data_IF_963655925190
#
_entry.id   IF_963655925190
#
_cell.length_a   1.000
_cell.length_b   1.000
_cell.length_c   1.000
_cell.angle_alpha   90.00
_cell.angle_beta   90.00
_cell.angle_gamma   90.00
#
_symmetry.space_group_name_H-M   'P 1'
#
loop_
_entity.id
_entity.type
_entity.pdbx_description
1 polymer ?
#
# COMPACT_ATOMS: atom_id res chain seq x y z
N UNK A 1 -75.24 17.29 25.51
CA UNK A 1 -74.87 17.89 23.80
C UNK A 1 -73.63 18.15 24.09
N UNK A 2 -72.35 17.08 24.05
CA UNK A 2 -70.71 17.90 23.78
C UNK A 2 -70.26 16.55 22.84
N UNK A 3 -69.93 16.78 21.52
CA UNK A 3 -69.46 16.31 20.28
C UNK A 3 -68.67 15.71 20.42
N UNK A 4 -68.24 14.53 20.02
CA UNK A 4 -67.16 13.50 19.59
C UNK A 4 -66.55 14.03 18.48
N UNK A 5 -65.71 14.54 17.61
CA UNK A 5 -64.62 14.90 16.61
C UNK A 5 -64.09 13.64 16.18
N UNK A 6 -64.82 13.48 14.65
CA UNK A 6 -64.18 12.32 13.66
C UNK A 6 -62.91 13.19 13.72
N UNK A 7 -61.84 11.84 13.90
CA UNK A 7 -60.90 11.70 13.05
C UNK A 7 -60.45 11.82 11.71
N UNK A 8 -59.84 12.46 10.97
CA UNK A 8 -59.90 12.68 9.78
C UNK A 8 -58.52 11.22 9.19
N UNK A 9 -59.11 10.92 8.34
CA UNK A 9 -58.31 9.53 7.61
C UNK A 9 -56.47 10.07 6.76
N UNK A 10 -55.47 9.40 7.37
CA UNK A 10 -54.25 9.77 6.79
C UNK A 10 -54.72 9.23 5.13
N UNK A 11 -54.35 9.65 4.17
CA UNK A 11 -54.49 9.19 2.86
C UNK A 11 -53.16 7.94 2.67
N UNK A 12 -53.43 6.74 1.99
CA UNK A 12 -52.04 5.95 1.85
C UNK A 12 -51.70 6.49 0.75
N UNK A 13 -50.53 7.04 0.46
CA UNK A 13 -49.44 7.19 -1.07
C UNK A 13 -49.49 5.73 -1.81
N UNK A 14 -50.23 5.78 -2.61
CA UNK A 14 -50.35 4.61 -3.60
C UNK A 14 -49.87 4.61 -4.53
N UNK A 15 -48.82 4.10 -4.89
CA UNK A 15 -47.54 4.57 -6.12
C UNK A 15 -47.92 3.20 -7.16
N UNK A 16 -48.30 3.80 -8.51
CA UNK A 16 -48.73 2.62 -9.13
C UNK A 16 -47.70 2.49 -10.41
N UNK A 17 -47.41 1.29 -10.81
CA UNK A 17 -46.07 1.47 -11.28
C UNK A 17 -46.73 0.37 -12.88
N UNK A 18 -46.63 0.42 -14.31
CA UNK A 18 -46.61 -0.49 -15.19
C UNK A 18 -45.40 -1.71 -15.07
N UNK A 19 -46.35 -2.95 -15.11
CA UNK A 19 -45.51 -4.07 -15.58
C UNK A 19 -44.46 -3.78 -17.18
N UNK A 20 -45.00 -3.11 -18.02
CA UNK A 20 -44.73 -3.14 -19.41
C UNK A 20 -43.47 -2.21 -19.54
N UNK A 21 -43.66 -1.38 -19.09
CA UNK A 21 -42.48 -0.04 -19.52
C UNK A 21 -42.19 0.82 -18.06
N UNK A 22 -42.40 0.43 -17.01
CA UNK A 22 -41.76 0.73 -15.89
C UNK A 22 -42.49 2.37 -15.47
N UNK A 23 -43.22 2.51 -16.42
CA UNK A 23 -44.49 4.18 -16.17
C UNK A 23 -44.54 3.93 -14.59
N UNK A 24 -44.46 5.22 -14.08
CA UNK A 24 -45.47 5.48 -12.50
C UNK A 24 -46.16 6.33 -12.96
N UNK A 25 -47.60 5.65 -12.30
CA UNK A 25 -48.89 6.98 -11.85
C UNK A 25 -49.58 6.79 -10.33
N UNK A 26 -49.95 8.10 -10.30
CA UNK A 26 -50.62 7.97 -8.96
C UNK A 26 -51.91 7.93 -8.89
N UNK A 27 -52.38 7.15 -9.40
CA UNK A 27 -53.46 6.96 -9.32
C UNK A 27 -53.38 5.51 -10.42
N UNK A 28 -54.43 4.55 -9.91
CA UNK A 28 -54.90 3.23 -11.16
C UNK A 28 -55.29 3.82 -12.44
N UNK A 29 -55.02 2.97 -13.42
CA UNK A 29 -56.05 3.04 -14.49
C UNK A 29 -55.87 1.98 -15.28
N UNK A 30 -57.00 1.20 -16.14
CA UNK A 30 -57.13 0.08 -16.48
C UNK A 30 -56.14 0.38 -17.96
N UNK A 31 -55.74 1.59 -18.46
CA UNK A 31 -54.59 1.78 -19.69
C UNK A 31 -53.39 2.85 -19.44
N UNK A 32 -52.41 2.35 -19.29
CA UNK A 32 -50.97 2.92 -19.18
C UNK A 32 -50.83 4.35 -19.96
N UNK A 33 -51.03 4.96 -19.76
CA UNK A 33 -50.52 6.76 -20.73
C UNK A 33 -49.40 6.58 -21.44
N UNK A 34 -48.09 6.12 -20.73
CA UNK A 34 -47.06 5.71 -21.18
C UNK A 34 -46.66 4.76 -22.53
N UNK A 35 -47.26 3.76 -22.15
CA UNK A 35 -47.05 2.59 -23.46
C UNK A 35 -48.45 2.29 -23.99
N UNK A 36 -49.40 3.06 -23.57
CA UNK A 36 -51.36 2.31 -24.19
C UNK A 36 -51.31 0.68 -23.81
N UNK A 37 -50.76 -0.10 -22.93
CA UNK A 37 -50.72 -1.26 -22.66
C UNK A 37 -51.93 -1.41 -21.71
N UNK A 38 -52.71 -1.96 -21.62
CA UNK A 38 -54.08 -2.33 -20.55
C UNK A 38 -53.90 -3.29 -19.68
N UNK A 39 -54.34 -2.88 -18.45
CA UNK A 39 -54.22 -3.58 -17.21
C UNK A 39 -52.97 -4.15 -16.26
N UNK A 40 -51.67 -3.35 -17.12
CA UNK A 40 -50.39 -3.19 -16.91
C UNK A 40 -50.00 -2.81 -15.58
N UNK A 41 -50.40 -1.72 -14.93
CA UNK A 41 -50.71 -1.22 -13.82
C UNK A 41 -50.97 -1.57 -12.51
N UNK A 42 -49.48 -2.16 -11.63
CA UNK A 42 -50.14 -2.64 -10.65
C UNK A 42 -49.62 -2.20 -9.55
N UNK A 43 -50.02 -1.86 -8.59
CA UNK A 43 -49.39 -1.36 -6.87
C UNK A 43 -48.13 -1.55 -6.55
N UNK A 44 -47.21 -1.03 -5.70
CA UNK A 44 -45.92 -0.92 -6.13
C UNK A 44 -45.84 -1.45 -4.10
N UNK A 45 -46.03 -2.13 -3.12
CA UNK A 45 -45.76 -1.98 -1.94
C UNK A 45 -44.32 -1.27 -1.80
N UNK A 46 -44.00 -0.54 -0.60
CA UNK A 46 -42.32 -0.22 -0.34
C UNK A 46 -41.83 -1.41 0.28
N UNK A 47 -40.85 -1.84 0.01
CA UNK A 47 -40.19 -2.93 0.52
C UNK A 47 -39.38 -3.14 1.90
N UNK A 48 -39.12 -1.85 1.78
CA UNK A 48 -38.62 -1.22 3.71
C UNK A 48 -38.96 0.17 4.12
N UNK A 49 -39.21 -0.32 5.44
CA UNK A 49 -39.06 1.42 6.23
C UNK A 49 -37.53 1.75 6.28
N UNK A 50 -37.37 2.64 5.85
CA UNK A 50 -36.04 3.44 5.90
C UNK A 50 -36.10 4.13 7.39
N UNK A 51 -34.95 5.08 7.60
CA UNK A 51 -35.31 6.07 8.95
C UNK A 51 -36.28 6.58 8.66
N UNK A 52 -37.48 7.13 10.12
CA UNK A 52 -38.71 8.30 9.89
C UNK A 52 -38.33 9.31 8.92
N UNK A 53 -39.84 9.84 8.63
CA UNK A 53 -40.64 10.50 7.68
C UNK A 53 -39.95 12.15 7.76
N UNK A 54 -38.63 12.30 8.00
CA UNK A 54 -37.89 13.65 8.38
C UNK A 54 -36.62 13.44 7.39
N UNK A 55 -36.12 12.17 7.40
CA UNK A 55 -34.70 11.89 6.75
C UNK A 55 -34.75 12.27 4.93
N UNK A 56 -35.91 11.72 4.23
CA UNK A 56 -35.88 11.32 3.11
C UNK A 56 -37.43 12.23 2.76
N UNK A 57 -37.24 12.91 1.97
CA UNK A 57 -38.60 13.28 0.78
C UNK A 57 -38.94 11.80 0.24
N UNK A 58 -40.02 11.69 -0.50
CA UNK A 58 -40.91 10.72 -1.37
C UNK A 58 -40.41 10.21 -2.66
N UNK A 59 -38.73 10.84 -2.75
CA UNK A 59 -38.11 9.96 -3.63
C UNK A 59 -37.79 8.48 -3.19
N UNK A 60 -38.98 7.22 -3.76
CA UNK A 60 -38.18 5.90 -3.83
C UNK A 60 -37.06 5.73 -4.86
N UNK A 61 -36.20 4.98 -4.36
CA UNK A 61 -34.98 4.10 -5.01
C UNK A 61 -35.05 4.27 -6.55
N UNK A 62 -34.47 5.00 -7.34
CA UNK A 62 -34.39 4.57 -8.86
C UNK A 62 -33.77 3.28 -9.19
N UNK A 63 -34.79 2.40 -9.98
CA UNK A 63 -34.06 1.07 -10.36
C UNK A 63 -33.14 1.25 -10.95
N UNK A 64 -31.99 0.52 -10.78
CA UNK A 64 -30.30 0.72 -11.25
C UNK A 64 -29.89 -0.18 -12.73
N UNK A 65 -29.47 0.25 -13.45
CA UNK A 65 -29.33 -0.73 -14.48
C UNK A 65 -28.19 -1.44 -14.08
N UNK A 66 -28.71 -2.82 -14.11
CA UNK A 66 -27.58 -4.10 -13.56
C UNK A 66 -26.71 -4.24 -14.84
N UNK A 67 -25.66 -4.58 -14.62
CA UNK A 67 -24.67 -4.88 -15.92
C UNK A 67 -23.99 -6.56 -14.95
N UNK A 68 -23.87 -7.36 -16.34
CA UNK A 68 -23.41 -8.85 -15.83
C UNK A 68 -21.86 -8.61 -15.85
N UNK A 69 -21.44 -9.40 -14.69
CA UNK A 69 -19.43 -9.65 -14.40
C UNK A 69 -19.43 -10.36 -15.85
N UNK A 70 -20.48 -10.58 -17.09
CA UNK A 70 -19.40 -11.40 -17.86
C UNK A 70 -19.09 -10.41 -18.62
N UNK A 71 -19.54 -8.74 -18.98
CA UNK A 71 -18.99 -8.15 -19.41
C UNK A 71 -17.27 -7.39 -19.51
N UNK A 72 -16.92 -7.59 -20.12
CA UNK A 72 -15.43 -7.45 -20.06
C UNK A 72 -15.18 -5.91 -20.67
N UNK A 73 -15.40 -4.88 -19.96
CA UNK A 73 -15.01 -3.66 -19.99
C UNK A 73 -13.48 -3.13 -20.30
N UNK A 74 -13.74 -2.32 -21.41
CA UNK A 74 -11.84 -2.19 -21.58
C UNK A 74 -11.21 -1.61 -20.28
N UNK A 75 -10.11 -1.84 -20.38
CA UNK A 75 -9.29 -1.90 -18.84
C UNK A 75 -9.08 -0.41 -19.12
N UNK A 76 -9.76 0.44 -17.68
CA UNK A 76 -9.56 2.17 -17.98
C UNK A 76 -8.00 3.00 -18.13
N UNK A 77 -8.16 3.54 -19.19
CA UNK A 77 -7.63 4.58 -19.66
C UNK A 77 -6.33 4.89 -18.91
N UNK A 78 -4.80 4.51 -19.10
CA UNK A 78 -3.92 5.00 -17.76
C UNK A 78 -2.78 6.08 -18.40
N UNK A 79 -2.61 6.85 -17.54
CA UNK A 79 -1.59 8.08 -18.49
C UNK A 79 -0.03 7.50 -17.69
N UNK A 80 1.02 7.48 -18.35
CA UNK A 80 2.03 7.19 -18.00
C UNK A 80 2.75 8.56 -17.10
N UNK A 81 3.58 8.68 -16.09
CA UNK A 81 4.26 9.77 -15.78
C UNK A 81 5.85 9.88 -16.50
N UNK A 82 6.56 8.91 -17.08
CA UNK A 82 7.51 8.47 -17.09
C UNK A 82 8.93 8.25 -16.08
N UNK A 83 8.00 8.17 -14.91
CA UNK A 83 9.24 7.66 -13.46
C UNK A 83 8.34 6.46 -13.49
N UNK A 84 9.33 5.68 -13.76
CA UNK A 84 9.08 4.02 -13.54
C UNK A 84 8.75 3.71 -11.86
N UNK A 85 9.49 3.83 -11.15
CA UNK A 85 9.22 3.82 -9.87
C UNK A 85 7.62 3.95 -9.51
N UNK A 86 7.38 5.48 -10.13
CA UNK A 86 6.09 5.58 -9.67
C UNK A 86 4.61 5.41 -10.34
N UNK A 87 4.81 4.70 -11.62
CA UNK A 87 4.17 4.30 -12.53
C UNK A 87 4.19 2.62 -12.15
N UNK A 88 4.82 1.71 -11.81
CA UNK A 88 4.86 0.69 -11.44
C UNK A 88 4.26 0.60 -9.99
N UNK A 89 4.32 1.49 -8.96
CA UNK A 89 3.35 1.90 -7.74
C UNK A 89 1.98 2.17 -7.89
N UNK A 90 1.34 2.83 -9.22
CA UNK A 90 0.26 3.13 -9.81
C UNK A 90 -0.40 1.85 -10.27
N UNK A 91 0.43 0.91 -10.56
CA UNK A 91 -0.18 -0.65 -11.38
C UNK A 91 -0.04 0.05 -13.05
N UNK A 92 0.83 0.50 -13.18
CA UNK A 92 1.26 0.87 -15.03
C UNK A 92 0.57 2.64 -15.08
N UNK A 93 0.72 3.28 -13.65
CA UNK A 93 0.27 4.61 -14.18
C UNK A 93 -1.03 5.13 -13.81
N UNK A 94 -1.20 6.72 -13.95
CA UNK A 94 -2.15 6.82 -13.25
C UNK A 94 -3.82 6.81 -14.27
N UNK A 95 -4.88 5.97 -13.34
CA UNK A 95 -6.08 5.91 -13.97
C UNK A 95 -7.21 7.10 -13.91
N UNK A 96 -7.38 7.55 -14.89
CA UNK A 96 -8.94 8.36 -14.95
C UNK A 96 -9.85 8.05 -13.63
N UNK A 97 -10.70 8.56 -13.36
CA UNK A 97 -11.71 9.28 -12.63
C UNK A 97 -11.15 8.36 -11.39
N UNK A 98 -10.42 8.23 -10.44
CA UNK A 98 -10.13 7.61 -9.57
C UNK A 98 -9.03 8.58 -7.82
N UNK A 99 -8.88 8.45 -7.21
CA UNK A 99 -8.70 8.67 -5.83
C UNK A 99 -7.94 8.05 -5.21
N UNK A 100 -7.02 8.65 -5.17
CA UNK A 100 -5.53 8.51 -4.49
C UNK A 100 -4.99 9.16 -2.94
N UNK A 101 -4.38 8.62 -1.81
CA UNK A 101 -4.09 9.24 -1.05
C UNK A 101 -2.92 8.74 -0.60
N UNK A 102 -2.00 9.75 -0.37
CA UNK A 102 -0.60 9.73 -0.22
C UNK A 102 0.06 9.88 1.06
N UNK A 103 0.09 8.83 1.99
CA UNK A 103 0.28 9.11 3.11
C UNK A 103 2.01 8.92 3.77
N UNK A 104 2.55 9.77 4.55
CA UNK A 104 3.84 9.37 5.26
C UNK A 104 4.00 10.62 6.53
N UNK A 105 5.54 10.67 6.51
CA UNK A 105 5.55 11.36 8.05
C UNK A 105 5.78 12.41 7.46
N UNK A 106 5.56 14.22 8.18
CA UNK A 106 6.34 15.66 7.77
C UNK A 106 7.55 15.29 7.22
N UNK A 107 7.88 15.65 6.46
CA UNK A 107 9.38 15.98 5.83
C UNK A 107 10.26 14.81 5.03
N UNK A 108 9.47 13.86 4.91
CA UNK A 108 10.21 12.66 4.12
C UNK A 108 9.94 12.77 2.46
N UNK A 109 9.10 13.78 1.80
CA UNK A 109 9.51 14.28 0.86
C UNK A 109 7.94 14.33 -0.23
N UNK A 110 6.90 14.13 0.32
CA UNK A 110 5.45 13.72 -0.02
C UNK A 110 5.40 14.61 -1.02
N UNK A 111 5.01 16.63 -0.61
CA UNK A 111 4.95 17.26 -1.92
C UNK A 111 6.36 17.15 -3.10
N UNK A 112 7.35 17.17 -2.30
CA UNK A 112 8.66 17.05 -3.94
C UNK A 112 7.81 16.06 -4.58
N UNK A 113 7.98 14.74 -4.06
CA UNK A 113 7.53 13.34 -5.10
C UNK A 113 6.06 14.21 -5.94
N UNK A 114 5.34 14.58 -4.99
CA UNK A 114 4.10 15.01 -5.63
C UNK A 114 3.97 16.30 -7.08
N UNK A 115 4.99 17.53 -6.92
CA UNK A 115 5.30 18.67 -7.71
C UNK A 115 6.01 17.67 -8.53
N UNK A 116 6.75 17.11 -8.84
CA UNK A 116 7.36 16.44 -9.67
C UNK A 116 6.98 15.14 -10.59
N UNK A 117 5.66 14.72 -9.69
CA UNK A 117 4.78 14.04 -10.56
C UNK A 117 3.69 14.80 -11.46
N UNK A 118 3.05 16.24 -10.67
CA UNK A 118 2.31 16.82 -11.52
C UNK A 118 2.90 17.36 -12.73
N UNK A 119 4.54 17.97 -12.90
CA UNK A 119 4.91 18.35 -13.81
C UNK A 119 5.14 17.26 -14.92
N UNK A 120 5.27 16.18 -14.51
CA UNK A 120 5.82 15.09 -15.47
C UNK A 120 4.48 14.64 -16.29
N UNK A 121 3.18 14.31 -15.46
CA UNK A 121 1.98 14.42 -16.22
C UNK A 121 1.83 15.58 -16.80
N UNK A 122 1.73 16.86 -16.28
CA UNK A 122 1.36 18.04 -17.73
C UNK A 122 1.91 18.07 -18.57
N UNK A 123 3.69 17.66 -18.53
CA UNK A 123 4.29 17.59 -19.62
C UNK A 123 4.11 16.19 -20.08
N UNK A 124 2.71 15.17 -20.10
CA UNK A 124 2.51 14.36 -20.75
C UNK A 124 0.99 14.44 -21.35
N UNK A 125 0.58 15.68 -21.07
CA UNK A 125 -0.57 16.30 -21.66
C UNK A 125 -1.83 16.77 -20.71
N UNK A 126 -1.81 16.33 -19.85
CA UNK A 126 -2.68 15.68 -18.72
C UNK A 126 -2.83 17.89 -18.38
N UNK A 127 -3.74 18.03 -18.33
CA UNK A 127 -4.49 19.55 -17.58
C UNK A 127 -4.05 19.26 -16.05
N UNK A 128 -3.27 19.70 -15.26
CA UNK A 128 -2.73 19.16 -13.81
C UNK A 128 -3.20 20.83 -12.96
N UNK A 129 -4.12 20.76 -12.20
CA UNK A 129 -4.28 21.49 -10.78
C UNK A 129 -3.59 21.12 -9.63
N UNK A 130 -2.60 22.02 -8.78
CA UNK A 130 -2.21 21.69 -7.53
C UNK A 130 -2.42 22.87 -6.48
N UNK A 131 -3.25 22.08 -5.83
CA UNK A 131 -4.10 23.08 -5.02
C UNK A 131 -2.87 22.84 -3.37
N UNK A 132 -2.53 24.03 -3.05
CA UNK A 132 -2.41 23.63 -1.49
C UNK A 132 -2.88 24.66 -0.52
N UNK A 133 -3.61 23.43 0.60
CA UNK A 133 -3.61 24.38 1.84
C UNK A 133 -2.43 24.88 3.52
N UNK A 134 -1.11 24.31 3.32
CA UNK A 134 -0.47 24.31 3.81
C UNK A 134 0.87 25.25 3.31
N UNK A 135 0.98 25.37 2.24
CA UNK A 135 2.03 26.55 1.72
C UNK A 135 1.68 27.63 1.08
N UNK A 136 1.98 29.11 1.40
CA UNK A 136 1.85 29.81 -0.13
C UNK A 136 2.29 29.86 -1.58
N UNK A 137 1.47 30.33 -2.55
CA UNK A 137 1.93 29.94 -3.72
C UNK A 137 3.18 30.07 -4.29
N UNK A 138 3.73 31.38 -3.37
CA UNK A 138 5.37 31.58 -3.66
C UNK A 138 6.57 30.55 -3.14
N UNK A 139 5.97 29.92 -1.94
CA UNK A 139 6.38 28.71 -1.78
C UNK A 139 6.84 27.62 -2.37
N UNK A 140 5.96 27.25 -2.95
CA UNK A 140 5.77 26.16 -3.93
C UNK A 140 6.48 26.43 -5.28
N UNK A 141 6.09 27.74 -5.63
CA UNK A 141 6.54 28.10 -6.99
C UNK A 141 8.37 28.57 -6.86
N UNK A 142 8.75 28.96 -5.11
CA UNK A 142 9.93 28.83 -5.14
C UNK A 142 10.88 27.09 -5.13
N UNK A 143 9.89 25.98 -4.47
CA UNK A 143 10.66 25.01 -4.50
C UNK A 143 10.68 24.01 -5.99
N UNK A 144 9.36 24.55 -6.87
CA UNK A 144 9.52 23.86 -8.56
C UNK A 144 10.40 24.42 -8.94
N UNK A 145 11.09 25.84 -8.93
CA UNK A 145 12.51 26.55 -9.12
C UNK A 145 13.50 25.97 -9.16
N UNK A 146 13.75 25.25 -7.61
CA UNK A 146 15.06 24.39 -7.17
C UNK A 146 14.48 23.47 -7.83
N UNK A 147 13.57 22.62 -8.00
CA UNK A 147 13.51 21.07 -8.94
C UNK A 147 13.11 21.10 -10.49
N UNK A 148 13.54 22.82 -10.84
CA UNK A 148 13.92 22.55 -12.46
C UNK A 148 12.33 22.11 -13.34
N UNK A 149 11.36 22.65 -12.81
CA UNK A 149 9.91 22.42 -13.14
C UNK A 149 8.68 23.84 -13.67
N UNK A 150 9.97 25.07 -13.54
CA UNK A 150 9.27 26.50 -14.07
C UNK A 150 8.74 25.90 -15.19
N UNK A 151 9.49 25.14 -16.19
CA UNK A 151 8.79 24.72 -17.64
C UNK A 151 7.34 24.53 -17.33
N UNK A 152 7.06 23.56 -16.57
CA UNK A 152 6.11 22.65 -16.61
C UNK A 152 4.49 23.42 -16.39
N UNK A 153 3.58 22.92 -17.45
CA UNK A 153 2.40 23.27 -17.45
C UNK A 153 1.22 23.17 -16.18
N UNK A 154 2.00 23.15 -15.15
CA UNK A 154 1.05 23.29 -13.65
C UNK A 154 0.25 24.43 -13.20
N UNK A 155 -0.96 24.47 -13.28
CA UNK A 155 -1.90 25.95 -12.61
C UNK A 155 -1.93 25.26 -10.99
N UNK A 156 -1.42 26.22 -10.20
CA UNK A 156 -1.39 26.41 -9.15
C UNK A 156 -2.72 27.36 -8.29
N UNK A 157 -3.05 27.17 -7.01
CA UNK A 157 -4.08 27.26 -6.18
C UNK A 157 -3.79 27.50 -4.63
N UNK A 158 -3.27 28.53 -4.15
CA UNK A 158 -3.72 28.59 -2.39
C UNK A 158 -4.82 28.51 -1.96
N UNK A 159 -5.41 27.67 -1.70
CA UNK A 159 -7.03 27.49 -1.21
C UNK A 159 -7.24 26.10 -0.25
N UNK A 160 -7.92 26.68 0.83
CA UNK A 160 -9.17 25.32 1.71
C UNK A 160 -9.91 25.14 1.77
N UNK A 161 -10.84 26.27 1.15
CA UNK A 161 -12.54 26.13 1.61
C UNK A 161 -12.66 24.87 0.06
N UNK A 162 -13.06 24.09 0.59
CA UNK A 162 -13.67 22.61 -0.59
C UNK A 162 -14.62 23.19 -1.61
N UNK A 163 -15.60 24.03 -0.96
CA UNK A 163 -16.50 24.44 -1.75
C UNK A 163 -15.85 25.69 -3.17
N UNK A 164 -15.09 26.12 -2.79
CA UNK A 164 -14.31 27.07 -3.86
C UNK A 164 -13.63 25.89 -4.27
N UNK A 165 -12.74 25.49 -4.01
CA UNK A 165 -11.94 24.57 -4.59
C UNK A 165 -12.65 24.09 -5.59
N UNK A 166 -13.62 22.50 -5.47
CA UNK A 166 -14.32 22.07 -6.36
C UNK A 166 -15.53 22.90 -7.54
N UNK A 167 -16.20 24.17 -6.83
CA UNK A 167 -16.42 24.99 -8.23
C UNK A 167 -15.18 25.54 -9.15
N UNK A 168 -14.14 25.28 -8.56
CA UNK A 168 -13.21 26.09 -9.80
C UNK A 168 -12.74 24.50 -10.74
N UNK A 169 -12.75 23.58 -9.66
CA UNK A 169 -12.22 21.85 -10.66
C UNK A 169 -13.58 22.13 -11.47
N UNK A 170 -14.74 22.71 -11.25
CA UNK A 170 -15.75 21.97 -12.29
C UNK A 170 -15.76 23.37 -13.78
N UNK A 171 -15.37 24.42 -13.04
CA UNK A 171 -15.25 25.29 -14.70
C UNK A 171 -13.74 24.64 -15.57
N UNK A 172 -12.71 24.81 -14.59
CA UNK A 172 -11.77 23.95 -15.64
C UNK A 172 -11.34 22.86 -16.13
N UNK A 173 -12.19 22.11 -15.33
CA UNK A 173 -12.22 20.77 -15.50
C UNK A 173 -10.76 20.15 -16.21
N UNK A 174 -9.89 20.06 -15.13
CA UNK A 174 -8.61 19.43 -15.03
C UNK A 174 -8.63 17.56 -15.31
N UNK A 175 -7.44 17.11 -15.77
CA UNK A 175 -7.30 15.69 -15.44
C UNK A 175 -7.02 15.14 -14.16
N UNK A 176 -5.89 15.87 -13.73
CA UNK A 176 -5.37 15.31 -12.65
C UNK A 176 -5.75 17.04 -11.33
N UNK A 177 -5.76 16.51 -10.21
CA UNK A 177 -5.77 17.80 -9.16
C UNK A 177 -5.10 16.80 -8.39
N UNK A 178 -4.55 17.97 -7.42
CA UNK A 178 -3.61 17.10 -5.97
C UNK A 178 -3.68 18.08 -5.32
N UNK A 179 -4.29 17.33 -3.96
CA UNK A 179 -4.38 18.28 -2.77
C UNK A 179 -3.86 18.19 -1.58
N UNK A 180 -2.84 19.38 -1.35
CA UNK A 180 -1.55 19.40 -0.74
C UNK A 180 -1.76 20.28 1.09
N UNK A 181 -2.59 19.78 2.12
CA UNK A 181 -2.86 18.13 1.94
C UNK A 181 -4.30 18.42 2.62
N UNK A 182 -4.79 17.00 2.53
CA UNK A 182 -6.11 17.05 3.15
C UNK A 182 -7.01 17.40 4.54
N UNK A 183 -5.88 17.77 5.17
CA UNK A 183 -5.83 17.95 6.63
C UNK A 183 -6.41 19.43 6.82
N UNK A 184 -6.02 20.26 5.54
CA UNK A 184 -6.07 21.86 6.13
C UNK A 184 -7.38 21.97 4.99
N UNK A 185 -8.38 21.30 4.02
CA UNK A 185 -9.29 21.25 3.87
C UNK A 185 -10.47 21.66 4.45
N UNK A 186 -11.20 22.51 4.33
CA UNK A 186 -12.01 22.65 5.06
C UNK A 186 -13.84 22.69 4.40
N UNK A 187 -14.92 22.09 4.85
CA UNK A 187 -16.47 21.98 4.07
C UNK A 187 -17.13 22.32 5.07
N UNK A 188 -17.99 23.18 4.67
CA UNK A 188 -18.82 23.93 5.46
C UNK A 188 -20.57 23.37 5.58
N UNK A 189 -20.25 21.98 5.17
CA UNK A 189 -21.15 20.83 5.35
C UNK A 189 -21.25 20.63 6.58
N UNK A 190 -19.83 20.44 7.50
CA UNK A 190 -19.94 20.20 8.70
C UNK A 190 -19.00 20.81 9.74
N UNK A 191 -20.03 20.84 10.94
CA UNK A 191 -19.71 22.01 12.24
C UNK A 191 -19.38 21.15 13.36
N UNK A 192 -17.30 21.36 12.63
CA UNK A 192 -16.55 20.83 13.33
C UNK A 192 -14.93 21.75 12.83
N UNK A 193 -14.27 22.06 13.61
CA UNK A 193 -13.03 22.92 13.26
C UNK A 193 -12.26 21.99 11.74
N UNK A 194 -11.59 23.08 11.05
CA UNK A 194 -10.87 22.27 10.32
C UNK A 194 -9.51 21.61 10.62
N UNK A 195 -9.10 20.46 9.90
CA UNK A 195 -8.48 19.48 10.36
C UNK A 195 -8.90 18.45 11.57
N UNK A 196 -9.92 18.55 12.32
CA UNK A 196 -10.80 17.56 12.34
C UNK A 196 -11.15 16.35 12.15
N UNK A 197 -10.88 15.15 12.75
CA UNK A 197 -11.36 13.94 11.42
C UNK A 197 -13.02 13.85 10.67
N UNK A 198 -13.83 14.38 11.26
CA UNK A 198 -14.94 14.71 10.52
C UNK A 198 -14.86 15.43 9.58
N UNK A 199 -14.06 16.61 9.70
CA UNK A 199 -13.57 17.31 8.45
C UNK A 199 -12.70 16.66 7.18
N UNK A 200 -11.81 15.78 7.71
CA UNK A 200 -10.95 15.08 6.53
C UNK A 200 -11.96 14.23 5.63
N UNK A 201 -12.68 13.53 6.42
CA UNK A 201 -13.65 12.40 6.13
C UNK A 201 -14.48 12.92 4.86
N UNK A 202 -15.21 14.11 5.36
CA UNK A 202 -16.13 14.58 4.63
C UNK A 202 -15.37 15.15 3.37
N UNK A 203 -14.46 15.54 3.43
CA UNK A 203 -13.85 16.32 2.08
C UNK A 203 -13.14 15.06 1.46
N UNK A 204 -12.35 13.89 2.11
CA UNK A 204 -12.06 12.64 1.10
C UNK A 204 -13.69 12.42 0.56
N UNK A 205 -14.18 11.91 1.40
CA UNK A 205 -15.47 12.11 0.39
C UNK A 205 -15.87 12.62 -0.59
N UNK A 206 -16.14 13.95 -0.45
CA UNK A 206 -17.04 14.98 -1.56
C UNK A 206 -15.87 14.91 -2.83
N UNK A 207 -14.26 14.61 -2.60
CA UNK A 207 -13.67 14.84 -3.54
C UNK A 207 -13.58 13.43 -4.52
N UNK A 208 -13.83 12.31 -3.53
CA UNK A 208 -13.94 11.19 -4.61
C UNK A 208 -15.03 10.99 -4.83
N UNK A 209 -16.27 11.50 -4.75
CA UNK A 209 -17.48 11.61 -5.25
C UNK A 209 -17.27 12.09 -6.84
N UNK A 210 -16.74 13.44 -6.63
CA UNK A 210 -16.21 14.74 -7.96
C UNK A 210 -15.45 14.22 -8.60
N UNK A 211 -14.52 13.44 -8.07
CA UNK A 211 -13.51 12.32 -8.79
C UNK A 211 -14.55 11.41 -10.20
N UNK A 212 -15.24 10.84 -9.49
CA UNK A 212 -15.78 9.63 -10.33
C UNK A 212 -16.85 10.23 -10.83
N UNK A 213 -17.52 11.07 -10.74
CA UNK A 213 -18.90 12.31 -10.86
C UNK A 213 -18.02 12.88 -12.47
N UNK A 214 -17.14 13.64 -12.26
CA UNK A 214 -16.43 14.67 -13.48
C UNK A 214 -15.20 13.72 -14.06
N UNK A 215 -15.06 12.49 -14.05
CA UNK A 215 -13.74 11.50 -14.55
C UNK A 215 -12.50 11.88 -14.30
N UNK A 216 -12.25 12.95 -13.21
CA UNK A 216 -11.10 13.36 -13.24
C UNK A 216 -10.24 12.53 -12.07
N UNK A 217 -8.93 12.06 -12.22
CA UNK A 217 -7.88 11.75 -11.17
C UNK A 217 -7.54 13.04 -9.89
N UNK A 218 -7.68 12.74 -8.71
CA UNK A 218 -7.70 13.53 -7.45
C UNK A 218 -6.62 12.59 -6.67
N UNK A 219 -6.01 13.35 -6.40
CA UNK A 219 -4.62 12.19 -5.14
C UNK A 219 -4.70 13.82 -3.94
N UNK A 220 -4.43 12.90 -2.56
CA UNK A 220 -4.87 13.94 -1.83
C UNK A 220 -3.38 13.47 -0.87
N UNK A 221 -3.02 14.48 -0.45
CA UNK A 221 -1.97 14.32 0.93
C UNK A 221 -2.29 14.11 2.09
N UNK A 222 -2.24 13.06 2.83
CA UNK A 222 -2.18 13.20 4.20
C UNK A 222 -0.82 12.84 5.31
N UNK A 223 -0.43 13.95 6.00
CA UNK A 223 0.43 13.28 6.89
C UNK A 223 -0.43 12.18 8.38
N UNK A 224 1.08 12.07 8.81
CA UNK A 224 1.09 10.73 9.34
C UNK A 224 1.56 11.75 10.69
N UNK A 225 0.68 11.23 11.95
CA UNK A 225 1.15 11.86 13.09
C UNK A 225 1.77 11.18 14.20
N UNK A 226 2.85 11.01 14.55
CA UNK A 226 4.00 10.28 15.73
C UNK A 226 3.36 9.13 16.34
N UNK A 227 1.58 9.23 16.53
CA UNK A 227 1.67 8.24 17.60
C UNK A 227 0.01 7.67 16.50
N UNK A 228 -0.01 7.84 15.75
CA UNK A 228 -0.82 7.30 14.46
C UNK A 228 -2.36 6.70 14.75
N UNK A 229 -2.87 7.97 15.95
CA UNK A 229 -4.27 7.59 16.77
C UNK A 229 -5.46 8.73 16.27
N UNK A 230 -4.70 10.27 15.91
CA UNK A 230 -5.40 11.07 16.34
C UNK A 230 -5.45 11.91 14.66
N UNK A 231 -6.55 12.04 14.12
CA UNK A 231 -6.80 12.08 12.55
C UNK A 231 -5.52 12.22 11.07
N UNK A 232 -4.96 10.52 11.25
CA UNK A 232 -4.25 10.58 10.20
C UNK A 232 -5.15 10.00 8.80
N UNK A 233 -3.85 9.60 7.45
CA UNK A 233 -4.51 9.10 6.96
C UNK A 233 -5.58 7.87 6.68
N UNK A 234 -5.31 7.25 7.79
CA UNK A 234 -6.27 5.99 8.24
C UNK A 234 -7.79 5.74 8.18
N UNK A 235 -8.17 7.00 8.33
CA UNK A 235 -9.89 7.10 8.39
C UNK A 235 -10.11 7.51 6.82
N UNK A 236 -9.32 7.95 6.07
CA UNK A 236 -9.47 7.94 4.34
C UNK A 236 -9.42 6.89 3.80
N UNK A 237 -8.09 5.97 4.50
CA UNK A 237 -7.79 4.27 3.36
C UNK A 237 -8.62 4.07 2.92
N UNK A 238 -10.05 3.42 3.52
CA UNK A 238 -11.13 2.71 3.25
C UNK A 238 -11.89 3.65 1.80
N UNK A 239 -12.03 4.85 1.62
CA UNK A 239 -12.95 5.58 1.36
C UNK A 239 -12.06 5.84 -0.21
N UNK A 240 -10.74 5.84 -0.20
CA UNK A 240 -10.11 6.00 -1.56
C UNK A 240 -9.57 4.94 -2.63
N UNK A 241 -9.35 4.74 -3.77
CA UNK A 241 -9.39 3.76 -4.58
C UNK A 241 -7.70 2.87 -4.37
N UNK A 242 -7.37 4.28 -4.04
CA UNK A 242 -5.52 3.79 -3.91
C UNK A 242 -4.87 4.24 -2.52
N UNK A 243 -4.31 3.57 -1.96
CA UNK A 243 -3.54 4.21 -0.41
C UNK A 243 -2.12 4.19 -1.11
N UNK A 244 -1.49 5.12 -1.06
CA UNK A 244 0.16 5.23 -1.20
C UNK A 244 0.73 5.45 0.08
N UNK A 245 1.56 4.88 0.52
CA UNK A 245 2.80 5.05 1.84
C UNK A 245 4.17 5.44 1.35
N UNK A 246 4.61 6.82 1.99
CA UNK A 246 5.97 7.19 1.38
C UNK A 246 6.64 7.17 2.95
N UNK A 247 7.47 6.20 2.58
CA UNK A 247 8.36 5.93 3.93
C UNK A 247 9.42 5.93 4.26
N UNK A 248 10.58 6.07 4.99
CA UNK A 248 11.93 6.47 5.06
C UNK A 248 12.11 6.79 6.31
N UNK A 249 13.37 6.33 6.58
CA UNK A 249 14.06 5.98 8.20
C UNK A 249 14.81 7.43 8.10
N UNK A 250 14.81 8.19 9.27
CA UNK A 250 16.34 9.24 9.60
C UNK A 250 17.50 8.63 8.98
N UNK A 251 18.09 9.49 8.55
CA UNK A 251 19.54 8.80 8.16
C UNK A 251 19.93 8.06 7.37
N UNK A 252 18.96 7.24 6.36
CA UNK A 252 18.90 6.65 5.45
C UNK A 252 18.80 7.46 4.47
N UNK A 253 18.98 7.28 3.56
CA UNK A 253 18.89 8.21 2.18
C UNK A 253 18.02 7.78 1.32
N UNK A 254 17.66 6.51 1.16
CA UNK A 254 16.62 6.32 0.68
C UNK A 254 14.75 6.46 1.19
N UNK A 255 13.91 6.42 0.04
CA UNK A 255 12.57 7.01 0.51
C UNK A 255 11.92 5.49 -0.21
N UNK A 256 10.88 5.03 0.31
CA UNK A 256 10.00 3.80 -0.34
C UNK A 256 8.66 4.27 -0.79
N UNK A 257 8.31 3.92 -1.66
CA UNK A 257 6.76 4.47 -1.78
C UNK A 257 6.03 3.13 -2.26
N UNK A 258 5.25 2.67 -0.89
CA UNK A 258 4.43 1.69 -1.13
C UNK A 258 2.92 1.72 -1.20
N UNK A 259 2.49 0.60 -2.44
CA UNK A 259 0.93 0.58 -2.18
C UNK A 259 0.72 -0.28 -1.45
N UNK A 260 0.05 0.25 -0.79
CA UNK A 260 -0.52 -0.70 0.40
C UNK A 260 -2.37 -1.32 0.21
N UNK A 261 -3.20 -0.15 -0.40
CA UNK A 261 -4.25 -0.64 -1.73
C UNK A 261 -4.18 0.15 -2.71
N UNK A 262 -4.27 -0.95 -3.26
CA UNK A 262 -4.50 -0.65 -5.06
C UNK A 262 -5.68 -1.06 -5.54
N UNK A 263 -6.45 -0.57 -5.35
CA UNK A 263 -7.81 -1.14 -6.70
C UNK A 263 -7.38 -1.30 -8.15
N UNK A 264 -6.35 -0.59 -8.71
CA UNK A 264 -6.51 -0.83 -9.74
C UNK A 264 -4.55 -1.00 -10.08
N UNK A 265 -4.39 -2.35 -9.56
CA UNK A 265 -2.67 -2.69 -9.51
C UNK A 265 -2.86 -3.30 -8.41
N UNK A 266 -1.40 -4.38 -8.23
CA UNK A 266 -0.80 -5.16 -6.96
C UNK A 266 -1.13 -4.38 -5.95
N UNK A 267 -1.15 -4.72 -4.78
CA UNK A 267 -1.23 -4.45 -3.17
C UNK A 267 0.61 -4.28 -3.20
N UNK A 268 1.33 -3.97 -2.28
CA UNK A 268 2.47 -3.57 -1.49
C UNK A 268 3.89 -4.02 -2.71
N UNK A 269 3.08 -3.57 -4.03
CA UNK A 269 4.34 -2.71 -4.96
C UNK A 269 5.19 -1.59 -4.78
N UNK A 270 6.21 -1.51 -4.40
CA UNK A 270 7.25 -0.54 -4.09
C UNK A 270 8.02 0.20 -4.99
N UNK A 271 8.07 1.63 -4.56
CA UNK A 271 8.96 2.41 -5.84
C UNK A 271 9.93 3.09 -4.83
N UNK A 272 11.39 3.13 -5.44
CA UNK A 272 12.48 3.26 -4.54
C UNK A 272 13.03 4.45 -4.97
N UNK A 273 13.02 5.53 -4.17
CA UNK A 273 13.74 6.70 -4.44
C UNK A 273 14.74 7.12 -3.64
N UNK A 274 15.77 8.15 -4.00
CA UNK A 274 16.49 9.12 -3.19
C UNK A 274 16.68 10.46 -3.21
N UNK A 275 16.51 10.78 -2.15
CA UNK A 275 16.10 12.62 -1.74
C UNK A 275 18.29 12.99 -2.26
N UNK A 276 17.79 13.82 -3.44
CA UNK A 276 18.94 14.54 -3.93
C UNK A 276 18.89 16.24 -3.68
N UNK A 277 20.27 16.95 -4.28
CA UNK A 277 20.33 17.90 -4.03
C UNK A 277 18.83 18.67 -5.36
N UNK A 278 18.46 17.82 -5.98
CA UNK A 278 17.75 18.24 -7.28
C UNK A 278 16.43 18.20 -7.24
N UNK A 279 15.75 17.13 -5.62
CA UNK A 279 14.86 16.68 -5.54
C UNK A 279 15.03 14.64 -5.43
N UNK A 280 13.66 14.02 -5.40
CA UNK A 280 13.53 12.70 -5.50
C UNK A 280 14.15 12.12 -7.29
N UNK A 281 14.59 11.48 -6.67
CA UNK A 281 15.44 10.42 -8.30
C UNK A 281 15.30 9.24 -7.66
N UNK A 282 14.96 8.34 -8.97
CA UNK A 282 14.26 6.94 -8.91
C UNK A 282 15.61 6.26 -8.62
N UNK A 283 15.22 4.92 -8.03
CA UNK A 283 16.62 3.79 -7.95
C UNK A 283 16.02 2.69 -8.75
N UNK A 284 16.85 2.64 -9.83
CA UNK A 284 16.24 1.46 -10.53
C UNK A 284 16.94 0.10 -10.28
N UNK A 285 17.91 0.23 -9.20
CA UNK A 285 18.79 -1.17 -9.18
C UNK A 285 18.90 -0.66 -7.23
N UNK A 286 17.41 -0.83 -6.42
CA UNK A 286 17.42 -1.05 -5.13
C UNK A 286 18.69 -1.88 -4.66
N UNK A 287 18.47 -3.40 -4.84
CA UNK A 287 19.61 -4.23 -4.15
C UNK A 287 21.23 -4.32 -4.49
N UNK A 288 21.40 -3.48 -5.14
CA UNK A 288 22.99 -3.58 -5.24
C UNK A 288 23.17 -2.23 -4.43
N UNK A 289 22.12 -1.33 -4.06
CA UNK A 289 22.66 -0.70 -2.77
C UNK A 289 22.56 -0.44 -1.20
N UNK A 290 21.62 -1.81 -1.48
CA UNK A 290 21.53 -2.57 0.28
C UNK A 290 22.80 -3.62 0.37
N UNK A 291 23.65 -3.71 -0.49
CA UNK A 291 24.56 -4.24 -1.01
C UNK A 291 25.76 -4.33 -1.07
N UNK A 292 25.73 -2.23 -0.74
CA UNK A 292 27.07 -1.71 -1.09
C UNK A 292 28.46 -2.21 -0.48
N UNK A 293 28.38 -3.03 0.72
CA UNK A 293 29.62 -3.30 1.70
C UNK A 293 29.78 -4.63 1.31
N UNK A 294 29.81 -5.54 0.37
CA UNK A 294 29.96 -6.70 -0.41
C UNK A 294 31.32 -7.50 0.03
N UNK A 295 32.42 -6.53 0.09
CA UNK A 295 33.75 -6.81 -0.26
C UNK A 295 34.36 -7.80 1.33
N UNK A 296 33.96 -7.96 1.68
CA UNK A 296 34.35 -8.66 3.10
C UNK A 296 33.21 -9.53 3.68
N UNK A 297 33.39 -11.34 4.19
CA UNK A 297 32.45 -12.20 4.50
C UNK A 297 32.77 -11.65 6.31
N UNK A 298 32.02 -11.23 6.96
CA UNK A 298 31.86 -10.81 8.06
C UNK A 298 30.67 -11.46 8.84
N UNK A 299 31.63 -12.07 10.24
CA UNK A 299 30.35 -13.06 10.81
C UNK A 299 29.36 -12.38 11.46
N UNK A 300 28.32 -12.84 11.23
CA UNK A 300 26.52 -12.51 11.69
C UNK A 300 25.93 -11.71 10.63
N UNK A 301 26.70 -11.41 9.04
CA UNK A 301 26.33 -11.18 7.97
C UNK A 301 25.73 -12.37 6.92
N UNK A 302 24.56 -12.04 6.29
CA UNK A 302 24.20 -12.64 5.51
C UNK A 302 23.47 -11.86 4.28
N UNK A 303 23.03 -12.69 3.50
CA UNK A 303 21.95 -12.06 2.45
C UNK A 303 20.90 -12.41 2.10
N UNK A 304 19.31 -11.89 2.41
CA UNK A 304 18.36 -12.61 2.55
C UNK A 304 17.72 -11.94 1.16
N UNK A 305 16.98 -13.18 0.21
CA UNK A 305 16.49 -12.93 -0.93
C UNK A 305 14.89 -12.48 -0.28
N UNK A 306 13.96 -11.33 0.00
CA UNK A 306 12.99 -11.71 -0.03
C UNK A 306 11.91 -11.03 -1.02
N UNK A 307 10.68 -11.08 -1.11
CA UNK A 307 9.92 -10.54 -1.84
C UNK A 307 8.90 -9.32 -1.16
N UNK A 308 8.83 -8.24 -1.66
CA UNK A 308 8.49 -6.98 -1.26
C UNK A 308 7.37 -6.45 -2.12
N UNK A 309 5.64 -6.91 -1.79
CA UNK A 309 5.03 -6.80 -2.64
C UNK A 309 4.94 -8.50 -3.97
N UNK A 310 5.66 -7.84 -5.33
CA UNK A 310 5.78 -8.65 -6.21
C UNK A 310 7.55 -8.63 -6.75
N UNK A 311 7.56 -7.18 -6.19
CA UNK A 311 9.54 -6.93 -6.32
C UNK A 311 10.21 -8.27 -5.46
N UNK A 312 11.25 -8.56 -5.96
CA UNK A 312 12.32 -9.13 -5.06
C UNK A 312 13.47 -8.31 -5.10
N UNK A 313 13.54 -8.50 -3.62
CA UNK A 313 14.82 -7.72 -3.52
C UNK A 313 16.06 -8.43 -2.03
N UNK A 314 17.11 -8.22 -2.42
CA UNK A 314 17.98 -8.60 -1.99
C UNK A 314 18.55 -7.60 -0.83
N UNK A 315 18.43 -8.18 0.44
CA UNK A 315 19.13 -7.15 1.70
C UNK A 315 19.28 -7.98 2.79
N UNK A 316 20.51 -7.38 3.24
CA UNK A 316 21.61 -7.85 4.62
C UNK A 316 20.53 -7.88 5.75
N UNK A 317 20.80 -9.43 5.92
CA UNK A 317 20.50 -9.41 7.83
C UNK A 317 21.89 -9.58 7.91
N UNK A 318 21.80 -8.74 9.45
CA UNK A 318 22.93 -8.67 10.32
C UNK A 318 22.81 -9.05 11.78
N UNK A 319 23.44 -9.47 12.57
CA UNK A 319 23.70 -10.60 13.70
C UNK A 319 24.82 -10.01 14.46
N UNK A 320 24.34 -9.56 15.73
CA UNK A 320 25.47 -9.78 16.61
C UNK A 320 25.22 -10.35 18.05
N UNK A 321 25.98 -11.30 18.79
CA UNK A 321 25.76 -12.27 19.70
C UNK A 321 27.19 -11.49 20.72
N UNK A 322 26.78 -11.19 22.06
CA UNK A 322 27.43 -10.94 22.71
C UNK A 322 27.49 -11.18 24.29
N UNK A 323 27.80 -11.78 25.15
CA UNK A 323 27.68 -12.59 26.48
C UNK A 323 27.00 -11.26 27.14
N UNK A 324 26.10 -11.74 27.49
CA UNK A 324 25.09 -11.14 28.71
C UNK A 324 25.71 -10.92 30.28
N UNK A 325 25.28 -9.62 30.47
CA UNK A 325 25.68 -9.68 31.91
C UNK A 325 24.72 -11.10 33.31
N UNK A 326 24.55 -11.48 34.00
CA UNK A 326 24.03 -11.93 34.81
C UNK A 326 22.23 -11.90 35.02
N UNK A 327 21.34 -12.24 34.60
CA UNK A 327 20.30 -11.97 34.60
C UNK A 327 19.25 -11.07 34.21
N UNK A 328 20.26 -10.74 33.23
CA UNK A 328 19.61 -9.57 31.78
C UNK A 328 20.33 -9.77 30.84
N UNK A 329 19.33 -10.49 30.07
CA UNK A 329 19.95 -10.89 28.41
C UNK A 329 18.73 -9.55 27.93
N UNK A 330 19.55 -9.36 26.65
CA UNK A 330 18.90 -8.39 25.53
C UNK A 330 18.61 -9.55 24.41
N UNK A 331 17.17 -8.75 23.95
CA UNK A 331 17.04 -9.08 22.82
C UNK A 331 16.54 -7.90 22.14
N UNK A 332 17.22 -7.46 21.02
CA UNK A 332 16.52 -5.96 20.54
C UNK A 332 16.65 -6.94 18.55
N UNK A 333 15.78 -5.93 17.90
CA UNK A 333 15.52 -6.44 16.33
C UNK A 333 14.82 -5.03 15.90
N UNK A 334 15.93 -4.68 14.97
CA UNK A 334 15.41 -3.63 13.88
C UNK A 334 15.24 -3.65 12.85
N UNK A 335 14.04 -3.91 11.99
CA UNK A 335 13.85 -4.16 10.81
C UNK A 335 12.78 -5.57 10.63
N UNK A 336 12.75 -6.22 11.67
CA UNK A 336 11.90 -7.93 11.33
C UNK A 336 10.84 -7.55 12.86
N UNK A 337 10.48 -8.81 12.92
CA UNK A 337 9.80 -8.95 14.02
C UNK A 337 10.20 -10.04 15.25
N UNK A 338 10.14 -9.21 16.38
CA UNK A 338 10.97 -9.74 17.92
C UNK A 338 10.17 -11.19 18.39
N UNK A 339 9.26 -11.32 17.89
CA UNK A 339 8.38 -12.60 18.19
C UNK A 339 8.65 -13.65 17.31
N UNK A 340 8.94 -13.22 16.29
CA UNK A 340 9.87 -14.46 15.28
C UNK A 340 10.93 -14.92 15.38
N UNK A 341 11.46 -13.51 16.03
CA UNK A 341 12.95 -13.94 16.84
C UNK A 341 13.09 -14.54 18.09
N UNK A 342 12.50 -14.77 18.74
CA UNK A 342 12.07 -15.58 19.84
C UNK A 342 11.81 -16.91 19.54
N UNK A 343 11.09 -17.31 18.39
CA UNK A 343 10.35 -18.16 18.29
C UNK A 343 11.72 -19.08 17.02
N UNK A 344 12.66 -18.54 16.15
CA UNK A 344 14.01 -19.31 15.71
C UNK A 344 15.04 -19.52 17.14
N UNK A 345 15.03 -18.38 18.06
CA UNK A 345 15.77 -18.86 19.25
C UNK A 345 15.44 -20.41 19.49
N UNK A 346 14.51 -20.58 19.63
CA UNK A 346 13.78 -21.58 20.52
C UNK A 346 14.39 -22.78 19.64
N UNK A 347 13.67 -22.64 18.50
CA UNK A 347 13.87 -24.04 17.23
C UNK A 347 15.36 -24.11 17.29
N UNK A 348 16.31 -22.78 17.13
CA UNK A 348 17.56 -23.33 17.29
C UNK A 348 18.00 -24.19 18.62
N UNK A 349 17.51 -23.64 19.53
CA UNK A 349 18.32 -24.43 21.11
C UNK A 349 17.00 -25.92 21.15
N UNK A 350 16.03 -25.97 20.78
CA UNK A 350 15.56 -26.93 20.35
C UNK A 350 15.63 -28.33 20.03
N UNK A 351 15.66 -27.84 18.54
CA UNK A 351 16.14 -29.13 17.60
C UNK A 351 17.41 -28.78 17.05
N UNK A 352 18.32 -28.14 17.29
CA UNK A 352 19.70 -27.69 16.97
C UNK A 352 20.35 -27.88 17.67
N UNK A 353 19.93 -28.02 19.07
CA UNK A 353 20.91 -27.85 20.21
C UNK A 353 21.98 -26.86 20.60
N UNK A 354 21.49 -25.50 19.79
CA UNK A 354 22.61 -24.64 19.79
C UNK A 354 21.96 -23.69 20.51
N UNK A 355 22.48 -23.42 21.84
CA UNK A 355 21.68 -22.41 22.88
C UNK A 355 22.18 -20.92 23.21
N UNK A 356 21.60 -20.23 23.20
CA UNK A 356 21.69 -19.21 23.26
C UNK A 356 21.48 -18.39 25.22
N UNK A 357 21.74 -18.97 26.02
CA UNK A 357 22.01 -19.30 27.04
C UNK A 357 22.66 -17.87 27.78
N UNK A 358 22.37 -17.13 28.21
CA UNK A 358 23.82 -16.63 29.16
C UNK A 358 24.02 -15.30 27.77
N UNK A 359 23.33 -15.03 26.11
CA UNK A 359 23.79 -14.69 24.93
C UNK A 359 22.83 -13.28 24.93
N UNK A 360 23.45 -12.14 25.08
CA UNK A 360 22.81 -10.76 24.25
C UNK A 360 22.56 -11.07 22.40
N UNK A 361 21.91 -10.78 22.29
CA UNK A 361 21.42 -11.05 20.80
C UNK A 361 20.57 -9.93 20.07
N UNK A 362 21.64 -9.21 19.26
CA UNK A 362 21.17 -8.06 18.13
C UNK A 362 20.74 -8.05 16.80
N UNK A 363 19.24 -7.96 16.27
CA UNK A 363 19.54 -8.13 14.49
C UNK A 363 19.02 -6.91 14.20
N UNK A 364 19.64 -6.70 13.03
CA UNK A 364 19.35 -5.48 12.15
C UNK A 364 19.11 -5.90 10.43
N UNK A 365 18.14 -5.69 10.27
CA UNK A 365 17.62 -5.72 8.90
C UNK A 365 18.79 -4.12 8.37
N UNK A 366 19.25 -4.47 7.15
CA UNK A 366 20.31 -3.31 6.70
C UNK A 366 19.39 -2.74 5.14
N UNK A 367 19.86 -1.24 5.65
CA UNK A 367 18.82 -0.05 4.48
C UNK A 367 18.00 0.28 5.26
N UNK A 368 17.16 0.21 6.46
CA UNK A 368 16.14 0.87 6.84
C UNK A 368 14.93 -0.34 6.14
N UNK A 369 14.93 -1.33 5.73
CA UNK A 369 13.96 -1.79 5.29
C UNK A 369 13.02 -2.60 6.48
N UNK A 370 12.09 -3.16 6.54
CA UNK A 370 11.12 -3.84 7.25
C UNK A 370 10.17 -5.17 6.59
N UNK A 371 10.61 -5.99 6.99
CA UNK A 371 10.51 -7.13 6.24
C UNK A 371 9.31 -8.52 7.17
N UNK A 372 8.26 -8.55 6.56
CA UNK A 372 7.17 -8.86 7.34
C UNK A 372 7.16 -10.49 6.97
N UNK A 373 8.21 -10.92 5.85
CA UNK A 373 7.90 -11.97 5.41
C UNK A 373 8.39 -13.69 6.42
N UNK A 374 7.55 -14.45 5.92
CA UNK A 374 8.35 -15.99 6.66
C UNK A 374 9.40 -16.46 5.85
N UNK A 375 9.53 -16.00 4.70
CA UNK A 375 11.22 -16.86 3.86
C UNK A 375 12.37 -16.16 4.53
N UNK A 376 12.26 -15.12 5.76
CA UNK A 376 13.27 -14.04 6.08
C UNK A 376 14.00 -15.17 7.63
N UNK A 377 13.41 -16.56 7.86
CA UNK A 377 13.66 -17.28 9.06
C UNK A 377 14.93 -17.94 8.87
N UNK A 378 15.01 -18.54 7.93
CA UNK A 378 16.46 -19.24 7.14
C UNK A 378 17.40 -18.12 7.24
N UNK A 379 17.27 -17.05 6.44
CA UNK A 379 18.32 -15.94 6.22
C UNK A 379 18.60 -15.77 8.19
N UNK A 380 17.92 -15.79 9.21
CA UNK A 380 18.20 -15.44 9.98
C UNK A 380 18.44 -16.02 11.29
N UNK A 381 18.52 -17.33 11.15
CA UNK A 381 19.07 -18.60 11.80
C UNK A 381 20.49 -18.41 11.53
N UNK A 382 20.69 -18.65 10.37
CA UNK A 382 22.22 -18.28 9.56
C UNK A 382 22.73 -17.41 10.06
N UNK A 383 22.23 -15.92 10.21
CA UNK A 383 22.83 -14.51 10.70
C UNK A 383 23.36 -14.99 12.39
N UNK A 384 22.06 -15.39 12.99
CA UNK A 384 22.29 -15.85 14.44
C UNK A 384 23.57 -17.04 14.73
N UNK A 385 23.39 -18.21 13.93
CA UNK A 385 24.53 -19.00 14.04
C UNK A 385 25.62 -18.34 13.56
N UNK A 386 25.91 -17.78 12.29
CA UNK A 386 27.07 -17.46 12.13
C UNK A 386 27.68 -16.43 12.69
N UNK A 387 26.97 -15.45 13.75
CA UNK A 387 27.35 -14.59 14.64
C UNK A 387 27.91 -15.45 16.08
N UNK A 388 27.16 -16.34 16.26
CA UNK A 388 27.51 -16.99 17.60
C UNK A 388 28.84 -17.91 17.42
N UNK A 389 29.17 -18.45 16.04
CA UNK A 389 30.18 -19.58 15.86
C UNK A 389 31.78 -18.55 15.00
N UNK A 390 31.30 -17.31 14.88
CA UNK A 390 32.25 -16.28 14.88
C UNK A 390 32.83 -16.91 13.58
N UNK A 391 31.69 -17.68 12.43
CA UNK A 391 31.85 -18.37 11.40
C UNK A 391 31.50 -17.37 10.02
N UNK A 392 31.79 -16.77 9.37
CA UNK A 392 31.13 -16.12 7.81
C UNK A 392 30.91 -17.03 6.70
N UNK A 393 29.52 -16.31 6.66
CA UNK A 393 29.12 -17.33 5.25
C UNK A 393 30.07 -16.53 3.77
N UNK A 394 29.42 -16.88 3.18
CA UNK A 394 29.72 -16.47 1.20
C UNK A 394 29.34 -15.28 1.33
N UNK A 395 29.59 -14.21 0.77
CA UNK A 395 29.34 -13.15 0.58
C UNK A 395 28.20 -13.10 -1.17
N UNK A 396 28.38 -13.83 -1.59
CA UNK A 396 27.67 -13.87 -2.67
C UNK A 396 26.83 -15.40 -3.11
N UNK A 397 26.16 -15.67 -1.31
CA UNK A 397 25.03 -16.49 -0.96
C UNK A 397 24.25 -15.64 -0.94
N UNK A 398 22.89 -15.84 -1.39
CA UNK A 398 21.46 -15.91 -0.84
C UNK A 398 20.46 -16.83 -0.14
N UNK A 399 20.16 -16.21 0.87
CA UNK A 399 19.66 -17.34 1.63
C UNK A 399 17.72 -16.74 1.78
N UNK A 400 17.44 -17.97 1.29
CA UNK A 400 16.03 -17.66 2.23
C UNK A 400 14.87 -19.08 2.40
N UNK A 401 14.19 -18.97 3.24
CA UNK A 401 13.02 -20.34 4.02
C UNK A 401 12.47 -20.18 5.12
N UNK A 402 11.32 -20.55 5.20
CA UNK A 402 10.53 -20.41 6.11
C UNK A 402 10.53 -21.78 7.35
N UNK A 403 10.96 -21.41 8.41
CA UNK A 403 11.27 -22.03 9.74
C UNK A 403 10.01 -22.85 10.26
N UNK A 404 9.65 -23.96 10.34
CA UNK A 404 8.87 -24.89 11.63
C UNK A 404 9.12 -25.00 12.62
N UNK A 405 8.46 -24.85 13.38
CA UNK A 405 8.90 -25.09 14.97
C UNK A 405 8.94 -26.55 15.34
N UNK A 406 8.50 -27.67 13.95
CA UNK A 406 9.40 -28.95 14.34
C UNK A 406 11.14 -29.05 13.98
N UNK A 407 11.16 -28.22 13.22
CA UNK A 407 12.60 -27.52 12.59
C UNK A 407 12.61 -27.98 11.15
N UNK A 408 11.59 -28.10 10.30
CA UNK A 408 11.30 -28.45 9.14
C UNK A 408 11.61 -26.99 8.12
N UNK A 409 12.44 -27.15 7.30
CA UNK A 409 12.43 -25.90 6.16
C UNK A 409 11.87 -25.91 5.02
N UNK A 410 10.38 -24.89 4.97
CA UNK A 410 9.23 -25.09 4.36
C UNK A 410 9.45 -24.60 2.90
N UNK A 411 9.16 -24.59 1.89
CA UNK A 411 9.04 -23.31 0.69
C UNK A 411 8.04 -22.43 0.87
N UNK A 412 8.56 -21.39 -0.08
CA UNK A 412 8.34 -19.98 0.32
C UNK A 412 7.93 -20.06 -1.11
N UNK A 413 6.92 -18.24 -1.34
CA UNK A 413 6.39 -17.62 -2.43
C UNK A 413 7.23 -17.26 -3.34
N UNK A 414 7.21 -17.53 -4.85
CA UNK A 414 7.89 -16.36 -5.48
C UNK A 414 9.65 -17.26 -5.70
N UNK A 415 9.85 -18.85 -5.12
CA UNK A 415 10.64 -18.99 -5.15
C UNK A 415 12.12 -18.72 -6.64
N UNK A 416 11.36 -18.95 -7.65
CA UNK A 416 12.00 -18.36 -9.37
C UNK A 416 12.49 -17.16 -8.90
N UNK A 417 11.65 -15.94 -8.74
CA UNK A 417 11.96 -14.54 -8.87
C UNK A 417 13.32 -14.37 -7.82
N UNK A 418 13.13 -15.09 -6.91
CA UNK A 418 13.93 -14.54 -5.52
C UNK A 418 15.18 -15.31 -6.57
N UNK A 419 15.56 -16.57 -7.06
CA UNK A 419 16.74 -16.79 -7.91
C UNK A 419 17.16 -16.02 -8.78
N UNK A 420 16.35 -15.68 -9.99
CA UNK A 420 16.52 -14.68 -10.75
C UNK A 420 17.06 -13.18 -10.69
N UNK A 421 16.13 -12.78 -9.72
CA UNK A 421 17.15 -11.11 -9.10
C UNK A 421 18.43 -11.19 -8.54
N UNK A 422 18.40 -12.66 -7.75
CA UNK A 422 19.90 -13.05 -6.87
C UNK A 422 20.90 -13.31 -8.23
N UNK A 423 20.78 -14.13 -9.54
CA UNK A 423 21.65 -14.45 -10.39
C UNK A 423 21.87 -13.00 -11.15
N UNK A 424 20.62 -12.14 -11.39
CA UNK A 424 20.96 -10.92 -11.54
C UNK A 424 21.86 -10.08 -11.36
N UNK A 425 21.93 -10.06 -9.92
CA UNK A 425 23.14 -9.34 -9.19
C UNK A 425 24.13 -9.97 -9.13
N UNK A 426 24.38 -11.34 -9.64
CA UNK A 426 25.81 -11.63 -9.38
C UNK A 426 26.34 -12.62 -8.60
N UNK A 427 25.45 -12.59 -7.69
CA UNK A 427 25.04 -13.64 -6.45
C UNK A 427 25.52 -15.67 -7.45
N UNK A 428 26.51 -16.17 -6.97
CA UNK A 428 27.10 -17.58 -7.44
C UNK A 428 26.44 -18.92 -6.64
N UNK A 429 25.60 -18.12 -5.86
CA UNK A 429 25.39 -19.64 -4.55
C UNK A 429 23.65 -18.83 -3.99
N UNK A 430 23.17 -19.78 -3.53
CA UNK A 430 21.71 -19.99 -2.78
C UNK A 430 21.18 -20.88 -1.83
N UNK A 431 20.58 -20.62 -0.58
CA UNK A 431 20.67 -21.69 0.03
C UNK A 431 19.25 -21.38 0.53
N UNK A 432 18.59 -22.55 0.05
CA UNK A 432 16.91 -22.70 -0.01
C UNK A 432 16.56 -23.74 0.58
N UNK A 433 15.15 -23.84 1.03
CA UNK A 433 14.48 -25.10 1.26
C UNK A 433 14.02 -26.12 0.08
N UNK A 434 13.98 -27.61 0.20
CA UNK A 434 13.66 -28.34 -0.93
C UNK A 434 12.34 -27.68 -1.81
N UNK A 435 12.65 -27.92 -2.94
CA UNK A 435 11.68 -27.23 -4.15
C UNK A 435 10.73 -28.73 -4.07
N UNK A 436 9.13 -28.51 -3.92
CA UNK A 436 8.25 -29.07 -4.64
C UNK A 436 8.17 -29.47 -5.94
N UNK A 437 8.35 -30.93 -6.12
CA UNK A 437 8.28 -32.01 -7.16
C UNK A 437 7.91 -30.90 -8.27
N UNK A 438 8.83 -30.83 -9.53
CA UNK A 438 8.60 -29.74 -10.98
C UNK A 438 7.71 -30.19 -11.72
N UNK A 439 6.71 -29.80 -12.42
CA UNK A 439 6.09 -29.44 -13.41
C UNK A 439 7.26 -29.57 -14.90
N UNK A 440 7.53 -29.85 -15.83
CA UNK A 440 8.20 -29.72 -16.74
C UNK A 440 8.03 -28.55 -17.22
N UNK A 441 9.24 -27.88 -17.34
CA UNK A 441 8.95 -25.72 -17.90
C UNK A 441 9.78 -25.11 -17.66
N UNK A 442 10.04 -25.16 -16.77
CA UNK A 442 10.50 -23.26 -16.19
C UNK A 442 12.11 -23.38 -16.30
N UNK A 443 12.30 -22.22 -16.87
CA UNK A 443 13.63 -22.17 -17.02
C UNK A 443 14.28 -21.52 -16.02
N UNK A 444 15.51 -22.18 -15.55
CA UNK A 444 15.89 -22.11 -14.37
C UNK A 444 16.91 -20.50 -14.16
N UNK A 445 17.33 -20.19 -13.57
CA UNK A 445 18.18 -18.86 -13.74
C UNK A 445 19.76 -19.78 -13.48
N UNK A 446 20.02 -19.42 -14.54
CA UNK A 446 21.19 -20.40 -15.35
C UNK A 446 22.40 -19.73 -14.18
N UNK A 447 23.38 -20.40 -13.96
CA UNK A 447 24.74 -19.76 -12.94
C UNK A 447 24.55 -19.77 -11.50
N UNK A 448 23.45 -20.39 -10.64
CA UNK A 448 23.65 -20.50 -9.40
C UNK A 448 23.44 -21.95 -8.78
N UNK A 449 24.64 -22.10 -8.00
CA UNK A 449 24.71 -23.04 -7.37
C UNK A 449 23.52 -23.45 -6.20
N UNK A 450 22.93 -24.40 -6.09
CA UNK A 450 21.41 -24.59 -5.20
C UNK A 450 21.57 -25.45 -3.88
N UNK A 451 22.26 -25.04 -3.01
CA UNK A 451 22.04 -25.66 -1.80
C UNK A 451 20.36 -25.55 -0.97
N UNK A 452 19.81 -27.17 -0.75
CA UNK A 452 18.50 -27.26 -0.85
C UNK A 452 18.38 -27.97 0.80
N UNK A 453 17.75 -26.98 1.37
CA UNK A 453 17.84 -27.65 3.07
C UNK A 453 16.62 -27.87 3.34
N UNK A 454 16.32 -29.28 3.79
CA UNK A 454 15.62 -30.15 4.29
C UNK A 454 14.79 -29.17 5.76
N UNK A 455 15.57 -29.57 6.50
CA UNK A 455 15.38 -28.96 8.07
C UNK A 455 16.71 -28.53 8.54
N UNK A 456 16.58 -27.49 9.80
CA UNK A 456 17.50 -26.41 10.35
C UNK A 456 18.17 -27.44 10.64
N UNK A 457 18.81 -28.71 11.76
CA UNK A 457 19.51 -29.32 12.29
C UNK A 457 20.38 -29.55 10.50
N UNK A 458 20.10 -30.36 9.59
CA UNK A 458 20.34 -30.54 8.58
C UNK A 458 21.31 -29.11 7.86
N UNK A 459 21.09 -28.23 7.90
CA UNK A 459 21.38 -26.80 7.67
C UNK A 459 22.32 -26.28 8.44
N UNK A 460 22.34 -26.52 9.43
CA UNK A 460 23.33 -25.98 10.57
C UNK A 460 24.74 -27.00 10.35
N UNK A 461 24.47 -28.38 10.05
CA UNK A 461 25.73 -29.39 10.44
C UNK A 461 26.09 -29.09 8.80
N UNK A 462 25.36 -28.70 7.93
CA UNK A 462 26.35 -28.89 6.52
C UNK A 462 26.79 -27.78 6.42
N UNK A 463 26.31 -26.63 6.94
CA UNK A 463 26.93 -25.36 6.65
C UNK A 463 28.18 -24.65 7.76
N UNK A 464 27.77 -25.15 9.21
CA UNK A 464 28.76 -25.00 9.98
C UNK A 464 30.04 -26.10 10.66
N UNK A 465 29.43 -26.88 10.27
CA UNK A 465 29.88 -28.12 10.43
C UNK A 465 29.78 -28.60 12.26
N UNK A 466 28.69 -28.16 12.61
CA UNK A 466 28.15 -28.85 14.06
C UNK A 466 27.33 -29.95 13.96
N UNK A 467 28.26 -31.02 14.45
CA UNK A 467 27.77 -32.19 14.74
C UNK A 467 27.06 -32.30 15.43
N UNK A 468 25.99 -33.08 16.27
CA UNK A 468 25.25 -33.01 17.18
C UNK A 468 26.34 -33.81 18.94
N UNK A 469 27.48 -33.79 18.57
CA UNK A 469 28.08 -34.10 19.77
C UNK A 469 29.05 -33.49 20.52
N UNK A 470 29.32 -32.11 19.40
CA UNK A 470 30.15 -31.35 19.35
C UNK A 470 29.36 -29.73 20.37
N UNK A 471 28.43 -29.94 20.91
CA UNK A 471 27.58 -29.17 21.35
C UNK A 471 26.84 -28.95 22.41
N UNK A 472 28.44 -29.27 23.52
CA UNK A 472 28.46 -28.84 25.02
C UNK A 472 28.91 -27.03 25.50
#
# INVERSE_FOLDING_TARGET
MTGIGEKSGMAKDLNFVCTECGATHSKWSGRCDACGAWNTIQEEAPLTSGPGAKALGAQRGRKIALTDLASTPEAPPRTISGVAELDRVLGGGLVAASALLVGGDPGIGKSTLLLQAAARFARGGLKVIYVTGEESAAQVQMRAQRLGLTESPVTLAAETNLRDILTTLDAERPDLVIIDSIQTMWSDKVEAAPGSVSQVRTAAHELTTFAKTRGIAVIMVGHVTKEGTLAGPRVVEHMVDCVLYFEGERGHQFRILRAHKNRFGPADEIGVFEMTGKGLAEVKNPSALFLSERDTATPGSVVFAGIEGTRPILCEIQALVSPAQPGQTRRSVVGWDGGRLAMILAVLESRCGVSFAGLDVYLNVAGGLRIGEPAADLAVAAALISAREDSALPVDCAIFGEISLSGAVRPVSQMENRLKEAAKLGFTQAILPQRPKRRAGAEMAAGLDLREMRDLPGFVDTVFGLAPGERE
#
